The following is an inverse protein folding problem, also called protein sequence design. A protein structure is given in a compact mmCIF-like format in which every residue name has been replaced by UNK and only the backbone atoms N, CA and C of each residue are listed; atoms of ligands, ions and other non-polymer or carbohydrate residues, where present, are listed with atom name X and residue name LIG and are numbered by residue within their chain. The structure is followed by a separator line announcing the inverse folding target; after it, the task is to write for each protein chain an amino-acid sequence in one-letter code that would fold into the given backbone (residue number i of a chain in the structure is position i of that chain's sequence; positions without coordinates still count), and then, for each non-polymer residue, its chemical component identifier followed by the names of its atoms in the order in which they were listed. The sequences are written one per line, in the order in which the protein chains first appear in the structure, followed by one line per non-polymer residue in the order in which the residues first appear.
data_IF_934705809921
#
_entry.id   IF_934705809921
#
_cell.length_a   1.000
_cell.length_b   1.000
_cell.length_c   1.000
_cell.angle_alpha   90.00
_cell.angle_beta   90.00
_cell.angle_gamma   90.00
#
_symmetry.space_group_name_H-M   'P 1'
#
loop_
_entity.id
_entity.type
_entity.pdbx_description
1 polymer ?
#
# COMPACT_ATOMS: atom_id res chain seq x y z
N UNK A 1 -1.78 24.89 0.45
CA UNK A 1 -2.79 23.98 0.90
C UNK A 1 -2.51 23.86 1.86
N UNK A 2 -3.48 24.01 3.49
CA UNK A 2 -2.95 23.11 4.83
C UNK A 2 -4.63 22.13 4.99
N UNK A 3 -3.82 21.54 5.26
CA UNK A 3 -5.01 20.11 6.19
C UNK A 3 -4.96 20.25 7.53
N UNK A 4 -6.60 20.89 7.69
CA UNK A 4 -6.98 21.21 9.02
C UNK A 4 -7.29 19.99 10.33
N UNK A 5 -6.40 19.41 10.08
CA UNK A 5 -6.45 17.76 11.02
C UNK A 5 -5.38 17.84 11.88
N UNK A 6 -5.16 16.98 13.11
CA UNK A 6 -4.01 16.98 13.69
C UNK A 6 -3.07 16.64 13.14
N UNK A 7 -1.68 16.19 13.59
CA UNK A 7 -0.61 15.15 12.70
C UNK A 7 -1.04 13.87 12.42
N UNK A 8 -0.55 12.86 11.95
CA UNK A 8 -1.37 11.79 11.53
C UNK A 8 -0.24 11.17 12.39
N UNK A 9 -1.69 10.12 13.02
CA UNK A 9 -1.27 9.20 13.84
C UNK A 9 0.07 8.09 13.61
N UNK A 10 0.55 7.84 12.27
CA UNK A 10 1.64 7.02 11.77
C UNK A 10 1.86 7.21 10.66
N UNK A 11 3.33 7.30 10.04
CA UNK A 11 3.53 7.16 8.62
C UNK A 11 4.57 5.61 8.25
N UNK A 12 4.12 5.50 7.29
CA UNK A 12 5.12 4.82 6.56
C UNK A 12 5.78 5.75 4.98
N UNK A 13 6.82 4.86 4.33
CA UNK A 13 7.32 5.21 3.10
C UNK A 13 7.66 3.84 2.58
N UNK A 14 7.47 3.92 0.81
CA UNK A 14 8.22 2.88 0.13
C UNK A 14 7.87 3.36 -1.02
N UNK A 15 8.73 3.00 -2.30
CA UNK A 15 9.34 3.51 -3.22
C UNK A 15 7.97 3.48 -4.33
N UNK A 16 6.75 2.33 -3.44
CA UNK A 16 5.44 2.48 -4.42
C UNK A 16 4.44 2.08 -3.43
N UNK A 17 3.33 2.83 -3.41
CA UNK A 17 2.17 2.55 -2.49
C UNK A 17 0.96 1.81 -3.73
N UNK A 18 0.50 0.54 -3.32
CA UNK A 18 -0.67 0.00 -4.11
C UNK A 18 -1.96 0.13 -3.03
N UNK A 19 -2.61 0.66 -3.67
CA UNK A 19 -4.17 0.90 -2.96
C UNK A 19 -5.27 0.13 -3.33
N UNK A 20 -5.48 -1.15 -2.71
CA UNK A 20 -6.51 -2.39 -3.10
C UNK A 20 -5.71 -4.04 -3.26
N UNK A 21 -6.12 -5.15 -2.63
CA UNK A 21 -5.61 -5.98 -2.43
C UNK A 21 -6.55 -7.09 -3.38
N UNK A 22 -6.89 -6.61 -4.65
CA UNK A 22 -8.06 -7.49 -5.55
C UNK A 22 -6.84 -7.79 -6.47
N UNK A 23 -6.84 -8.90 -7.63
CA UNK A 23 -6.53 -9.58 -8.35
C UNK A 23 -5.10 -8.71 -9.27
N UNK A 24 -5.86 -7.16 -9.83
CA UNK A 24 -5.02 -6.22 -9.93
C UNK A 24 -3.69 -5.50 -9.09
N UNK A 25 -4.02 -5.29 -7.85
CA UNK A 25 -3.52 -4.55 -7.07
C UNK A 25 -2.13 -5.69 -6.19
N UNK A 26 -2.91 -7.20 -6.08
CA UNK A 26 -1.79 -7.97 -6.20
C UNK A 26 -1.17 -8.46 -7.04
N UNK A 27 -0.78 -9.03 -8.06
CA UNK A 27 -0.61 -8.69 -9.57
C UNK A 27 0.96 -7.26 -9.80
N UNK A 28 0.04 -6.02 -9.36
CA UNK A 28 1.03 -5.20 -9.61
C UNK A 28 1.82 -4.78 -8.26
N UNK A 29 1.59 -5.16 -6.95
CA UNK A 29 2.92 -5.38 -6.09
C UNK A 29 3.80 -6.42 -6.22
N UNK A 30 3.60 -7.57 -6.36
CA UNK A 30 4.35 -9.02 -6.47
C UNK A 30 5.23 -8.40 -8.05
N UNK A 31 4.68 -8.17 -9.41
CA UNK A 31 5.60 -7.68 -10.11
C UNK A 31 6.61 -6.20 -9.90
N UNK A 32 6.41 -5.22 -8.85
CA UNK A 32 6.61 -4.23 -8.67
C UNK A 32 8.40 -4.93 -7.52
N UNK A 33 7.92 -5.62 -7.03
CA UNK A 33 8.55 -6.46 -6.03
C UNK A 33 9.28 -7.02 -6.62
N UNK A 34 9.29 -7.85 -7.85
CA UNK A 34 10.24 -8.36 -8.57
C UNK A 34 11.30 -7.49 -9.30
N UNK A 35 10.97 -6.11 -9.45
CA UNK A 35 12.12 -5.24 -9.77
C UNK A 35 12.58 -4.46 -8.55
N UNK A 36 12.90 -5.35 -7.13
CA UNK A 36 13.43 -4.85 -6.12
C UNK A 36 13.14 -3.39 -5.32
N UNK A 37 11.84 -2.68 -6.17
CA UNK A 37 11.09 -2.08 -5.16
C UNK A 37 10.84 -2.76 -4.09
N UNK A 38 10.59 -1.59 -3.02
CA UNK A 38 9.79 -1.65 -2.02
C UNK A 38 8.12 -1.07 -1.96
N UNK A 39 7.42 -1.68 -1.64
CA UNK A 39 5.59 -1.63 -2.16
C UNK A 39 5.20 -2.10 -0.86
N UNK A 40 4.21 -0.87 -0.36
CA UNK A 40 3.10 -1.07 0.53
C UNK A 40 2.26 -1.09 -0.07
N UNK A 41 1.06 -2.18 -0.05
CA UNK A 41 0.21 -2.56 -0.32
C UNK A 41 -1.12 -2.58 1.19
N UNK A 42 -1.83 -1.82 0.56
CA UNK A 42 -2.70 -0.91 1.81
C UNK A 42 -4.51 -1.52 0.83
N UNK A 43 -5.15 -2.15 1.87
CA UNK A 43 -6.55 -2.67 1.67
C UNK A 43 -7.05 -2.49 3.41
N UNK A 44 -8.37 -2.25 2.85
CA UNK A 44 -9.26 -2.12 4.14
C UNK A 44 -9.16 -2.94 4.83
N UNK A 45 -9.44 -4.21 4.84
CA UNK A 45 -9.54 -5.90 4.89
C UNK A 45 -8.44 -6.56 5.55
N UNK A 46 -8.62 -7.11 6.35
CA UNK A 46 -7.57 -7.92 6.90
C UNK A 46 -7.55 -9.10 5.71
N UNK A 47 -6.50 -8.85 5.16
CA UNK A 47 -6.12 -10.55 4.27
C UNK A 47 -6.12 -11.69 4.86
N UNK A 48 -7.32 -12.21 4.68
CA UNK A 48 -7.66 -13.87 5.21
C UNK A 48 -6.92 -14.49 3.97
N UNK A 49 -6.33 -15.58 4.32
CA UNK A 49 -5.77 -16.84 2.72
C UNK A 49 -7.06 -17.56 2.94
N UNK A 50 -8.43 -17.66 3.88
CA UNK A 50 -9.82 -18.91 3.46
C UNK A 50 -9.20 -19.29 4.78
#
# INVERSE_FOLDING_TARGET
MKLLTGAPGWSTSADVIVIGSGVAGLTTALNLRSYGLSVSLVTKARIDAG
#
